data_IF_539116854470
#
_entry.id   IF_539116854470
#
_cell.length_a   1.000
_cell.length_b   1.000
_cell.length_c   1.000
_cell.angle_alpha   90.00
_cell.angle_beta   90.00
_cell.angle_gamma   90.00
#
_symmetry.space_group_name_H-M   'P 1'
#
loop_
_entity.id
_entity.type
_entity.pdbx_description
1 polymer ?
#
# COMPACT_ATOMS: atom_id res chain seq x y z
N UNK A 1 -5.29 26.92 -6.07
CA UNK A 1 -4.71 25.52 -5.82
C UNK A 1 -4.43 25.51 -4.50
N UNK A 2 -4.24 24.64 -4.73
CA UNK A 2 -3.82 23.87 -3.92
C UNK A 2 -2.83 23.37 -3.93
N UNK A 3 -1.75 23.00 -2.85
CA UNK A 3 -0.47 23.10 -2.52
C UNK A 3 -1.33 21.51 -1.48
N UNK A 4 -0.57 20.98 -2.48
CA UNK A 4 -0.98 19.28 -2.10
C UNK A 4 -0.11 19.43 -0.31
N UNK A 5 -0.88 18.65 0.70
CA UNK A 5 -0.20 19.05 1.52
C UNK A 5 1.11 17.82 1.88
N UNK A 6 1.15 17.56 3.06
CA UNK A 6 2.85 17.09 3.48
C UNK A 6 1.80 15.66 3.29
N UNK A 7 0.97 15.26 3.72
CA UNK A 7 0.70 13.43 3.93
C UNK A 7 0.77 13.31 2.21
N UNK A 8 0.26 13.96 1.40
CA UNK A 8 -0.07 13.92 -0.07
C UNK A 8 1.40 13.17 -0.37
N UNK A 9 2.04 14.15 -0.15
CA UNK A 9 3.65 13.67 -0.95
C UNK A 9 4.09 13.27 -0.22
N UNK A 10 4.19 12.48 1.23
CA UNK A 10 4.31 11.29 1.95
C UNK A 10 4.05 10.23 1.30
N UNK A 11 2.36 10.34 1.33
CA UNK A 11 1.88 9.21 0.09
C UNK A 11 2.49 8.62 -1.12
N UNK A 12 2.63 9.50 -1.81
CA UNK A 12 3.56 9.15 -3.03
C UNK A 12 4.53 8.83 -2.94
N UNK A 13 5.68 9.38 -1.99
CA UNK A 13 7.09 9.24 -1.56
C UNK A 13 6.71 7.12 -1.00
N UNK A 14 5.25 7.05 -0.28
CA UNK A 14 5.57 5.62 0.40
C UNK A 14 5.26 4.69 -1.20
N UNK A 15 4.29 5.14 -2.00
CA UNK A 15 3.27 4.60 -3.13
C UNK A 15 4.77 3.93 -3.67
N UNK A 16 6.08 5.27 -4.40
CA UNK A 16 6.90 4.79 -5.43
C UNK A 16 7.93 4.10 -4.56
N UNK A 17 8.62 3.79 -3.28
CA UNK A 17 8.51 2.82 -2.72
C UNK A 17 8.70 1.56 -2.62
N UNK A 18 7.28 1.29 -2.00
CA UNK A 18 6.31 0.42 -2.40
C UNK A 18 6.44 -0.63 -3.75
N UNK A 19 6.41 0.54 -4.34
CA UNK A 19 6.58 -0.78 -6.17
C UNK A 19 7.67 -0.96 -6.70
N UNK A 20 8.88 0.43 -5.88
CA UNK A 20 10.61 -0.19 -6.03
C UNK A 20 10.94 -1.61 -5.39
N UNK A 21 9.86 -1.69 -4.06
CA UNK A 21 10.76 -2.95 -3.33
C UNK A 21 9.69 -4.29 -3.91
N UNK A 22 8.69 -4.16 -4.38
CA UNK A 22 7.57 -5.17 -5.40
C UNK A 22 8.52 -5.39 -6.86
N UNK A 23 9.22 -4.71 -7.47
CA UNK A 23 10.05 -4.69 -8.45
C UNK A 23 11.17 -5.65 -8.14
N UNK A 24 11.68 -5.54 -6.71
CA UNK A 24 13.11 -5.58 -6.76
C UNK A 24 12.87 -7.17 -5.99
N UNK A 25 11.62 -7.50 -5.58
CA UNK A 25 10.85 -8.70 -5.13
C UNK A 25 10.74 -9.65 -5.96
N UNK A 26 10.33 -9.17 -7.25
CA UNK A 26 9.88 -9.78 -7.94
C UNK A 26 11.39 -10.34 -8.78
N UNK A 27 12.42 -9.39 -9.34
CA UNK A 27 13.72 -9.68 -9.69
C UNK A 27 14.59 -10.38 -9.00
N UNK A 28 14.33 -10.40 -7.59
CA UNK A 28 14.96 -11.15 -7.07
C UNK A 28 14.50 -12.34 -6.88
N UNK A 29 13.59 -13.07 -6.90
CA UNK A 29 12.86 -14.10 -6.58
C UNK A 29 12.11 -14.81 -7.71
N UNK A 30 12.05 -13.78 -8.36
CA UNK A 30 11.12 -14.41 -10.20
C UNK A 30 9.58 -14.66 -9.83
N UNK A 31 9.03 -13.60 -8.41
CA UNK A 31 7.48 -13.81 -8.36
C UNK A 31 6.60 -13.15 -9.48
N UNK A 32 5.76 -13.91 -9.23
CA UNK A 32 4.96 -13.36 -10.53
C UNK A 32 4.23 -11.77 -9.79
N UNK A 33 3.17 -11.77 -10.92
CA UNK A 33 2.61 -10.48 -10.36
C UNK A 33 1.52 -11.36 -9.78
N UNK A 34 0.84 -12.51 -9.88
CA UNK A 34 -0.50 -13.21 -8.72
C UNK A 34 0.56 -12.79 -7.45
N UNK A 35 1.62 -13.28 -7.54
CA UNK A 35 2.39 -13.17 -5.85
C UNK A 35 2.79 -12.06 -5.01
N UNK A 36 2.61 -11.08 -6.17
CA UNK A 36 3.04 -9.63 -5.81
C UNK A 36 2.04 -9.07 -4.81
N UNK A 37 0.91 -8.92 -5.52
CA UNK A 37 -0.78 -9.18 -5.18
C UNK A 37 -1.10 -9.56 -3.92
N UNK A 38 -1.04 -11.26 -3.91
CA UNK A 38 -0.95 -12.09 -2.44
C UNK A 38 0.00 -11.39 -1.40
N UNK A 39 1.48 -10.52 -1.73
CA UNK A 39 1.49 -10.33 -0.65
C UNK A 39 1.03 -8.80 -0.07
N UNK A 40 1.02 -8.39 -1.54
CA UNK A 40 0.41 -6.76 -0.70
C UNK A 40 -0.92 -6.87 0.18
N UNK A 41 -1.74 -8.21 -0.37
CA UNK A 41 -3.22 -8.13 0.42
C UNK A 41 -2.40 -8.64 1.66
N UNK A 42 -2.03 -9.57 2.18
CA UNK A 42 -1.39 -9.97 3.57
C UNK A 42 -0.84 -8.40 3.99
N UNK A 43 -0.11 -7.75 3.50
CA UNK A 43 0.18 -6.54 4.43
C UNK A 43 -1.03 -6.35 4.67
N UNK A 44 -2.09 -5.82 3.87
CA UNK A 44 -3.21 -5.25 4.31
C UNK A 44 -4.06 -5.87 5.20
N UNK A 45 -3.57 -6.97 5.29
CA UNK A 45 -4.84 -7.14 6.54
C UNK A 45 -4.34 -7.26 7.44
N UNK A 46 -2.90 -6.85 8.15
CA UNK A 46 -2.48 -6.45 9.06
C UNK A 46 -3.06 -5.13 9.45
N UNK A 47 -3.27 -4.26 8.77
CA UNK A 47 -3.94 -2.80 8.84
C UNK A 47 -5.66 -3.09 9.33
N UNK A 48 -6.20 -4.16 8.18
CA UNK A 48 -7.26 -4.19 8.63
C UNK A 48 -7.80 -4.61 10.20
N UNK A 49 -6.62 -5.70 10.69
CA UNK A 49 -6.92 -5.85 11.89
C UNK A 49 -6.85 -4.84 12.58
N UNK A 50 -6.03 -3.68 12.78
CA UNK A 50 -6.72 -2.87 13.75
C UNK A 50 -7.55 -2.31 13.58
N UNK A 51 -8.17 -1.68 12.17
CA UNK A 51 -9.03 -1.03 11.96
C UNK A 51 -10.00 -1.66 12.35
N UNK A 52 -11.11 -1.68 13.64
CA UNK A 52 -12.34 -2.30 13.77
C UNK A 52 -12.91 -2.33 13.23
N UNK A 53 -13.98 -2.38 12.72
CA UNK A 53 -14.96 -2.44 12.13
C UNK A 53 -15.38 -0.99 11.76
N UNK A 54 -15.82 -0.72 12.78
CA UNK A 54 -16.35 0.40 13.09
C UNK A 54 -15.63 1.52 12.66
N UNK A 55 -14.88 1.23 12.52
CA UNK A 55 -13.93 2.25 11.53
C UNK A 55 -13.94 2.49 10.22
N UNK A 56 -15.50 1.95 9.60
CA UNK A 56 -15.93 1.86 9.19
C UNK A 56 -15.33 2.84 8.33
N UNK A 57 -14.52 3.36 7.84
CA UNK A 57 -14.48 4.11 7.51
C UNK A 57 -15.27 4.99 6.44
N UNK A 58 -15.05 5.82 6.37
CA UNK A 58 -15.84 6.54 5.58
C UNK A 58 -15.00 7.03 4.62
N UNK A 59 -13.59 6.69 4.25
CA UNK A 59 -13.19 7.40 3.64
C UNK A 59 -13.84 7.54 2.36
N UNK A 60 -14.86 6.37 2.18
CA UNK A 60 -14.94 7.09 1.02
C UNK A 60 -15.49 7.64 0.64
N UNK A 61 -15.76 8.77 1.30
CA UNK A 61 -16.85 9.80 1.22
C UNK A 61 -16.34 10.34 0.69
#
# INVERSE_FOLDING_TARGET
MAIPDQKTILLEQAYEQLKAICTKFQDESGATDMEVKTLLRELARVYEKDIDDDSKIDWEV
#
